data_IF_047125203439
#
_entry.id   IF_047125203439
#
_cell.length_a   1.000
_cell.length_b   1.000
_cell.length_c   1.000
_cell.angle_alpha   90.00
_cell.angle_beta   90.00
_cell.angle_gamma   90.00
#
_symmetry.space_group_name_H-M   'P 1'
#
loop_
_entity.id
_entity.type
_entity.pdbx_description
1 polymer ?
#
# COMPACT_ATOMS: atom_id res chain seq x y z
N UNK A 1 14.57 -53.15 8.01
CA UNK A 1 15.06 -51.72 8.57
C UNK A 1 15.14 -50.63 7.82
N UNK A 2 13.49 -50.25 8.14
CA UNK A 2 13.07 -49.13 7.03
C UNK A 2 14.14 -47.72 7.06
N UNK A 3 14.13 -47.57 6.00
CA UNK A 3 14.89 -46.24 5.81
C UNK A 3 14.07 -45.22 6.56
N UNK A 4 13.82 -44.35 7.52
CA UNK A 4 13.24 -43.46 7.43
C UNK A 4 13.69 -42.09 6.96
N UNK A 5 12.53 -42.16 5.72
CA UNK A 5 12.42 -40.61 4.81
C UNK A 5 12.42 -39.09 5.68
N UNK A 6 13.44 -38.33 5.90
CA UNK A 6 13.89 -37.58 6.47
C UNK A 6 12.59 -36.13 6.05
N UNK A 7 12.07 -36.38 6.02
CA UNK A 7 10.62 -34.87 5.79
C UNK A 7 11.05 -34.10 6.25
N UNK A 8 12.14 -32.74 5.07
CA UNK A 8 12.70 -32.11 5.28
C UNK A 8 11.05 -31.22 5.83
N UNK A 9 10.91 -30.43 6.76
CA UNK A 9 9.53 -29.31 7.07
C UNK A 9 10.39 -28.00 6.14
N UNK A 10 9.96 -27.97 4.94
CA UNK A 10 9.55 -26.55 4.56
C UNK A 10 9.61 -25.60 5.47
N UNK A 11 10.46 -24.83 6.13
CA UNK A 11 9.93 -23.82 7.18
C UNK A 11 9.26 -22.61 6.05
N UNK A 12 7.70 -22.66 6.27
CA UNK A 12 7.23 -21.39 5.70
C UNK A 12 7.84 -20.53 6.28
N UNK A 13 7.98 -19.50 5.41
CA UNK A 13 8.62 -17.96 5.90
C UNK A 13 7.88 -17.13 6.97
N UNK A 14 8.18 -17.34 8.29
CA UNK A 14 7.41 -16.82 8.96
C UNK A 14 6.84 -15.04 8.77
N UNK A 15 7.03 -14.85 7.75
CA UNK A 15 6.62 -13.47 6.98
C UNK A 15 4.95 -12.95 5.86
N UNK A 16 4.58 -12.75 6.66
CA UNK A 16 3.33 -12.98 5.62
C UNK A 16 3.87 -11.82 4.02
N UNK A 17 3.08 -12.10 3.34
CA UNK A 17 2.47 -11.49 2.29
C UNK A 17 2.19 -10.58 2.55
N UNK A 18 2.63 -9.63 2.13
CA UNK A 18 1.66 -7.99 2.24
C UNK A 18 0.49 -7.96 0.96
N UNK A 19 -0.29 -7.36 1.66
CA UNK A 19 -1.81 -7.12 1.01
C UNK A 19 -2.18 -5.52 2.04
N UNK A 20 -3.70 -5.29 1.74
CA UNK A 20 -4.21 -4.27 2.44
C UNK A 20 -5.22 -4.30 3.60
N UNK A 21 -5.09 -5.44 3.53
CA UNK A 21 -5.96 -6.21 5.52
C UNK A 21 -4.64 -5.82 6.32
N UNK A 22 -3.23 -5.90 6.07
CA UNK A 22 -2.25 -6.95 6.90
C UNK A 22 -1.71 -5.53 7.20
N UNK A 23 -1.30 -4.52 6.98
CA UNK A 23 -0.08 -3.66 7.11
C UNK A 23 0.09 -3.30 7.92
N UNK A 24 -0.11 -2.97 8.72
CA UNK A 24 0.34 -2.70 10.41
C UNK A 24 1.24 -3.76 10.95
N UNK A 25 0.89 -5.29 10.47
CA UNK A 25 1.16 -6.76 11.37
C UNK A 25 2.26 -6.98 10.62
N UNK A 26 2.41 -6.74 8.91
CA UNK A 26 3.14 -6.69 7.90
C UNK A 26 4.51 -5.55 7.81
N UNK A 27 4.31 -4.83 8.42
CA UNK A 27 4.70 -3.94 8.78
C UNK A 27 6.34 -4.17 10.08
N UNK A 28 5.72 -4.13 11.11
CA UNK A 28 6.10 -4.54 12.21
C UNK A 28 6.58 -5.40 12.35
N UNK A 29 6.26 -7.17 11.14
CA UNK A 29 7.22 -7.93 11.18
C UNK A 29 8.26 -8.32 10.79
N UNK A 30 8.04 -7.65 9.41
CA UNK A 30 9.07 -7.03 8.57
C UNK A 30 10.59 -6.09 9.08
N UNK A 31 10.07 -5.30 10.18
CA UNK A 31 11.21 -4.35 10.63
C UNK A 31 11.88 -4.98 11.21
N UNK A 32 10.73 -5.51 12.03
CA UNK A 32 11.86 -6.66 13.46
C UNK A 32 12.87 -7.89 12.43
N UNK A 33 12.39 -8.45 11.45
CA UNK A 33 13.18 -9.48 10.96
C UNK A 33 14.18 -8.48 10.04
N UNK A 34 14.38 -7.47 9.46
CA UNK A 34 15.66 -6.90 9.06
C UNK A 34 16.14 -6.08 9.95
N UNK A 35 15.85 -5.92 10.88
CA UNK A 35 16.61 -5.55 12.47
C UNK A 35 17.65 -6.49 12.95
N UNK A 36 16.69 -7.74 13.27
CA UNK A 36 17.37 -9.08 13.20
C UNK A 36 18.75 -9.61 12.25
N UNK A 37 18.44 -9.22 10.92
CA UNK A 37 19.69 -8.99 9.89
C UNK A 37 20.34 -8.09 10.24
N UNK A 38 20.80 -7.03 10.47
CA UNK A 38 21.29 -5.80 10.75
C UNK A 38 21.01 -5.07 9.28
N UNK A 39 19.90 -5.31 8.40
CA UNK A 39 19.47 -4.75 7.34
C UNK A 39 18.33 -3.56 7.50
N UNK A 40 18.14 -3.05 8.52
CA UNK A 40 16.89 -2.15 8.45
C UNK A 40 17.27 -0.52 8.71
N UNK A 41 19.24 -0.44 8.74
CA UNK A 41 19.57 0.45 8.42
C UNK A 41 19.60 1.47 6.63
N UNK A 42 19.53 0.68 6.25
CA UNK A 42 19.38 0.85 4.32
C UNK A 42 18.24 1.04 4.15
N UNK A 43 16.96 0.93 4.80
CA UNK A 43 15.71 1.12 4.76
C UNK A 43 15.46 2.53 5.60
N UNK A 44 15.65 2.56 6.32
CA UNK A 44 15.61 4.36 7.26
C UNK A 44 16.62 5.17 7.27
N UNK A 45 17.59 5.09 6.18
CA UNK A 45 19.18 6.22 6.35
C UNK A 45 19.34 6.26 4.82
N UNK A 46 19.57 7.24 4.57
CA UNK A 46 20.55 7.07 3.20
C UNK A 46 22.11 7.35 3.88
N UNK A 47 22.77 6.22 3.02
CA UNK A 47 24.14 6.62 2.85
C UNK A 47 24.57 8.08 3.05
N UNK A 48 25.67 8.50 4.14
CA UNK A 48 26.36 9.71 3.97
C UNK A 48 27.04 10.30 2.78
N UNK A 49 26.60 11.53 2.70
CA UNK A 49 27.42 11.66 1.43
C UNK A 49 28.89 11.95 1.32
N UNK A 50 29.58 12.06 2.56
CA UNK A 50 31.28 11.75 2.90
C UNK A 50 31.56 10.18 2.77
N UNK A 51 30.65 9.62 2.96
CA UNK A 51 31.04 8.00 2.92
C UNK A 51 32.37 7.30 2.00
N UNK A 52 32.91 6.70 2.14
CA UNK A 52 34.07 5.68 2.09
C UNK A 52 33.33 4.80 0.58
N UNK A 53 34.52 4.99 -0.20
CA UNK A 53 33.84 3.86 -1.51
C UNK A 53 33.47 1.93 -0.87
N UNK A 54 34.36 1.79 0.12
CA UNK A 54 33.89 1.10 0.49
C UNK A 54 32.94 0.95 1.79
N UNK A 55 32.77 1.96 2.27
CA UNK A 55 31.27 1.63 3.19
C UNK A 55 30.00 1.74 2.22
N UNK A 56 30.16 2.70 0.50
CA UNK A 56 29.40 2.99 -0.16
C UNK A 56 28.71 1.37 -0.69
N UNK A 57 30.17 0.64 -0.88
CA UNK A 57 29.96 -0.55 -1.31
C UNK A 57 29.11 -1.83 -0.34
N UNK A 58 29.56 -1.13 0.79
CA UNK A 58 28.94 -2.07 2.00
C UNK A 58 27.42 -1.83 1.90
N UNK A 59 27.01 -0.69 1.71
CA UNK A 59 25.65 -0.03 2.08
C UNK A 59 25.14 -0.74 0.51
N UNK A 60 25.47 -0.86 -0.70
CA UNK A 60 24.70 -1.25 -1.24
C UNK A 60 24.54 -3.05 -1.19
N UNK A 61 25.37 -3.52 -1.01
CA UNK A 61 25.23 -5.06 -0.59
C UNK A 61 24.08 -5.02 0.54
N UNK A 62 24.01 -4.70 1.65
CA UNK A 62 22.78 -4.97 2.53
C UNK A 62 21.42 -4.23 1.53
N UNK A 63 21.21 -3.58 0.89
CA UNK A 63 20.10 -2.26 0.49
C UNK A 63 19.68 -3.85 -0.59
N UNK A 64 20.62 -4.57 -1.42
CA UNK A 64 20.35 -5.84 -2.21
C UNK A 64 19.52 -6.73 -1.65
N UNK A 65 20.36 -6.88 -0.41
CA UNK A 65 20.18 -8.75 0.57
C UNK A 65 18.44 -7.83 1.36
N UNK A 66 17.97 -6.44 1.32
CA UNK A 66 17.13 -6.13 2.28
C UNK A 66 15.75 -6.10 1.23
N UNK A 67 15.95 -5.67 0.03
CA UNK A 67 15.25 -5.48 -1.14
C UNK A 67 14.84 -7.19 -1.65
N UNK A 68 16.25 -8.24 -1.35
CA UNK A 68 15.67 -9.60 -1.48
C UNK A 68 15.06 -10.52 -0.70
N UNK A 69 14.39 -9.22 0.55
CA UNK A 69 13.65 -9.91 1.83
C UNK A 69 12.37 -9.43 1.34
N UNK A 70 12.21 -8.09 1.14
CA UNK A 70 10.80 -7.24 1.07
C UNK A 70 10.25 -7.90 0.03
N UNK A 71 10.64 -7.60 -1.40
CA UNK A 71 10.17 -7.89 -2.48
C UNK A 71 9.46 -9.26 -2.67
N UNK A 72 10.07 -10.55 -2.30
CA UNK A 72 8.88 -11.46 -2.50
C UNK A 72 7.66 -12.14 -1.86
N UNK A 73 7.84 -10.81 -0.54
CA UNK A 73 6.82 -10.59 0.15
C UNK A 73 5.55 -9.80 -0.04
N UNK A 74 5.68 -8.86 -1.19
CA UNK A 74 4.52 -8.04 -1.69
C UNK A 74 3.26 -9.23 -2.55
N UNK A 75 2.03 -8.64 -2.16
CA UNK A 75 1.29 -9.42 -3.16
C UNK A 75 1.52 -8.35 -4.36
N UNK A 76 1.14 -8.96 -5.54
CA UNK A 76 0.72 -8.76 -6.79
C UNK A 76 0.57 -6.90 -7.03
N UNK A 77 -0.30 -6.49 -6.33
CA UNK A 77 -0.64 -5.43 -5.88
C UNK A 77 -0.03 -4.62 -5.92
N UNK A 78 0.66 -4.67 -4.64
CA UNK A 78 1.82 -3.67 -3.73
C UNK A 78 3.03 -3.90 -4.92
N UNK A 79 3.41 -5.10 -5.15
CA UNK A 79 4.50 -5.05 -6.55
C UNK A 79 4.29 -3.93 -7.29
N UNK A 80 3.13 -3.99 -8.16
CA UNK A 80 2.19 -3.04 -9.13
C UNK A 80 2.71 -1.81 -9.23
N UNK A 81 2.35 -1.24 -7.73
CA UNK A 81 2.11 0.00 -7.45
C UNK A 81 3.58 0.85 -6.97
N UNK A 82 4.54 -0.16 -6.05
CA UNK A 82 5.76 0.16 -5.34
C UNK A 82 6.98 -0.24 -5.88
N UNK A 83 6.90 -1.03 -6.61
CA UNK A 83 8.20 -1.63 -7.15
C UNK A 83 7.98 -1.01 -8.94
N UNK A 84 8.98 0.15 -8.99
CA UNK A 84 9.06 0.91 -9.95
C UNK A 84 10.88 0.95 -10.07
N UNK A 85 11.25 1.32 -11.50
CA UNK A 85 12.78 1.66 -12.13
C UNK A 85 13.63 2.46 -10.98
N UNK A 86 12.74 2.96 -9.97
CA UNK A 86 13.47 4.29 -9.00
C UNK A 86 13.26 3.13 -7.81
N UNK A 87 12.50 2.56 -7.03
CA UNK A 87 12.09 1.53 -6.11
C UNK A 87 13.10 0.95 -6.11
N UNK A 88 13.05 -0.47 -7.61
CA UNK A 88 13.50 -1.97 -7.54
C UNK A 88 15.34 -1.86 -7.19
N UNK A 89 16.26 -0.34 -6.60
CA UNK A 89 17.37 -0.91 -6.89
C UNK A 89 17.26 -0.07 -5.69
N UNK A 90 16.59 0.81 -4.78
CA UNK A 90 16.55 1.11 -3.34
C UNK A 90 15.27 1.03 -2.25
N UNK A 91 16.42 0.11 -1.36
CA UNK A 91 15.26 -0.29 -0.62
C UNK A 91 14.56 1.12 0.60
N UNK A 92 14.62 2.17 0.49
CA UNK A 92 14.61 3.16 1.50
C UNK A 92 13.22 3.76 0.84
N UNK A 93 13.76 3.77 -0.98
CA UNK A 93 12.71 4.87 -1.57
C UNK A 93 11.68 3.61 -2.00
N UNK A 94 11.78 2.05 -1.63
CA UNK A 94 10.87 1.13 -1.46
C UNK A 94 9.68 1.08 -0.60
N UNK A 95 10.42 1.07 0.61
CA UNK A 95 9.98 1.60 1.93
C UNK A 95 8.98 2.40 2.26
N UNK A 96 10.04 3.85 1.63
CA UNK A 96 8.57 4.57 1.48
C UNK A 96 7.42 4.85 1.02
N UNK A 97 7.62 4.34 -0.82
CA UNK A 97 6.12 4.04 -1.06
C UNK A 97 5.55 3.25 -0.65
N UNK A 98 6.00 1.60 0.13
CA UNK A 98 5.00 0.50 0.67
C UNK A 98 4.70 1.34 2.35
N UNK A 99 5.32 2.46 2.82
CA UNK A 99 4.67 3.02 4.14
C UNK A 99 3.70 4.05 3.36
N UNK A 100 3.30 4.32 2.42
CA UNK A 100 2.60 5.15 2.26
C UNK A 100 0.94 4.40 1.97
N UNK A 101 0.32 4.59 2.84
CA UNK A 101 -0.88 3.66 2.80
C UNK A 101 -1.74 4.04 1.50
N UNK A 102 -1.16 5.03 0.76
CA UNK A 102 -2.33 5.31 -0.60
C UNK A 102 -2.53 4.29 -1.74
N UNK A 103 -0.85 4.35 -1.60
CA UNK A 103 -0.54 2.79 -2.84
C UNK A 103 -1.05 1.54 -2.22
N UNK A 104 -1.73 1.45 -1.05
CA UNK A 104 -2.14 -0.05 -0.40
C UNK A 104 -3.52 -0.16 -0.53
N UNK A 105 -4.19 0.98 -0.39
CA UNK A 105 -5.37 1.29 -0.86
C UNK A 105 -5.98 0.83 -2.14
N UNK A 106 -7.09 -0.39 -2.15
CA UNK A 106 -7.00 -1.18 -3.05
C UNK A 106 -8.43 -0.04 -3.75
N UNK A 107 -8.35 0.40 -4.52
CA UNK A 107 -9.74 1.41 -4.93
C UNK A 107 -10.94 0.39 -5.37
N UNK A 108 -10.74 -0.92 -5.47
CA UNK A 108 -11.44 -2.40 -5.59
C UNK A 108 -11.65 -2.99 -4.14
N UNK A 109 -11.29 -2.52 -3.18
CA UNK A 109 -12.35 -2.15 -1.81
C UNK A 109 -13.40 -1.96 -1.55
N UNK A 110 -13.39 -1.04 -2.63
CA UNK A 110 -14.91 -0.29 -2.20
C UNK A 110 -16.07 -1.14 -3.43
N UNK A 111 -15.92 -2.55 -3.01
CA UNK A 111 -17.24 -3.21 -3.54
C UNK A 111 -18.70 -2.30 -2.17
N UNK A 112 -18.15 -1.24 -1.85
CA UNK A 112 -19.44 -0.65 -1.76
C UNK A 112 -19.88 -0.29 -3.46
N UNK A 113 -21.27 -0.64 -3.63
CA UNK A 113 -21.29 0.39 -4.93
C UNK A 113 -21.89 1.43 -4.74
N UNK A 114 -20.53 2.70 -4.61
CA UNK A 114 -20.46 4.09 -4.32
C UNK A 114 -21.30 4.60 -6.03
N UNK A 115 -22.25 5.11 -5.88
CA UNK A 115 -22.84 6.14 -7.68
C UNK A 115 -21.35 6.91 -7.90
N UNK A 116 -20.86 6.60 -8.91
CA UNK A 116 -20.01 7.48 -9.90
C UNK A 116 -20.01 8.73 -9.20
N UNK A 117 -21.42 9.29 -9.30
CA UNK A 117 -21.65 10.59 -9.06
C UNK A 117 -20.73 10.77 -7.27
N UNK A 118 -20.69 10.00 -6.24
CA UNK A 118 -20.00 10.35 -5.28
C UNK A 118 -18.66 10.29 -5.09
N UNK A 119 -18.42 9.41 -5.80
CA UNK A 119 -16.57 8.79 -5.87
C UNK A 119 -15.78 10.44 -6.98
N UNK A 120 -16.52 10.97 -7.80
CA UNK A 120 -16.59 12.68 -8.22
C UNK A 120 -16.44 13.53 -7.41
N UNK A 121 -17.39 13.66 -6.50
CA UNK A 121 -17.42 14.66 -5.51
C UNK A 121 -16.36 14.47 -3.98
N UNK A 122 -15.79 12.81 -3.94
CA UNK A 122 -14.91 13.07 -2.93
C UNK A 122 -13.65 13.40 -3.30
N UNK A 123 -13.24 12.85 -4.61
CA UNK A 123 -11.92 13.06 -5.50
C UNK A 123 -12.22 15.16 -5.46
N UNK A 124 -13.41 15.43 -5.75
CA UNK A 124 -13.13 17.21 -5.79
C UNK A 124 -13.14 17.56 -4.53
N UNK A 125 -13.81 16.90 -3.19
CA UNK A 125 -13.67 17.88 -2.28
C UNK A 125 -11.90 17.25 -1.55
N UNK A 126 -11.61 17.01 -2.02
CA UNK A 126 -10.19 16.55 -2.13
C UNK A 126 -9.69 17.31 -2.34
N UNK A 127 -9.15 17.69 -4.00
CA UNK A 127 -8.23 18.58 -4.45
C UNK A 127 -8.96 19.88 -4.03
N UNK A 128 -10.33 20.58 -3.72
CA UNK A 128 -10.32 21.70 -2.55
C UNK A 128 -10.18 21.61 -1.72
N UNK A 129 -9.45 20.50 -0.90
CA UNK A 129 -9.17 20.86 0.41
C UNK A 129 -10.40 21.15 1.27
N UNK A 130 -11.75 20.49 1.17
CA UNK A 130 -13.06 21.08 1.90
C UNK A 130 -13.72 19.53 2.57
N UNK A 131 -14.36 19.60 3.52
CA UNK A 131 -14.84 19.01 4.28
C UNK A 131 -15.98 18.57 3.86
N UNK A 132 -16.31 16.79 3.14
CA UNK A 132 -17.01 16.32 2.26
C UNK A 132 -18.75 16.79 2.70
N UNK A 133 -18.98 17.32 3.79
CA UNK A 133 -20.08 17.30 4.67
C UNK A 133 -20.51 18.80 3.56
N UNK A 134 -19.78 20.03 3.43
CA UNK A 134 -20.07 20.96 2.88
C UNK A 134 -20.47 20.79 1.34
N UNK A 135 -19.60 20.06 0.38
CA UNK A 135 -20.01 19.80 -0.48
C UNK A 135 -21.35 18.97 -0.94
N UNK A 136 -21.63 17.98 -0.23
CA UNK A 136 -22.64 17.46 -0.53
C UNK A 136 -24.26 18.28 -0.11
N UNK A 137 -24.00 19.35 0.87
CA UNK A 137 -24.95 19.80 1.44
C UNK A 137 -25.46 20.74 0.24
N UNK A 138 -24.65 21.12 -0.36
CA UNK A 138 -24.62 22.77 -1.42
C UNK A 138 -25.68 21.84 -2.44
N UNK A 139 -25.42 20.81 -2.78
CA UNK A 139 -26.11 19.85 -3.74
C UNK A 139 -27.75 18.76 -3.69
N UNK A 140 -27.76 18.44 -1.87
CA UNK A 140 -28.92 18.14 -1.51
C UNK A 140 -30.53 19.76 -1.41
N UNK A 141 -30.21 20.75 -1.57
CA UNK A 141 -30.76 22.00 -1.44
C UNK A 141 -31.18 22.30 -2.88
N UNK A 142 -30.81 21.64 -4.14
CA UNK A 142 -30.75 22.32 -5.13
C UNK A 142 -32.23 21.75 -5.99
N UNK A 143 -32.80 20.73 -5.19
CA UNK A 143 -34.15 20.00 -5.57
C UNK A 143 -35.40 20.17 -5.21
N UNK A 144 -35.44 21.97 -4.95
CA UNK A 144 -36.43 22.64 -5.04
C UNK A 144 -36.79 22.76 -6.34
N UNK A 145 -37.58 21.76 -7.63
CA UNK A 145 -38.29 22.34 -8.66
C UNK A 145 -38.49 21.09 -9.31
N UNK A 146 -39.67 20.50 -9.86
CA UNK A 146 -40.72 20.65 -9.33
C UNK A 146 -41.61 19.38 -8.41
N UNK A 147 -41.97 19.16 -7.61
CA UNK A 147 -43.19 18.05 -7.31
C UNK A 147 -44.45 18.98 -8.07
N UNK A 148 -44.81 17.93 -9.28
CA UNK A 148 -46.49 17.96 -9.26
C UNK A 148 -46.72 17.49 -10.20
N UNK A 149 -46.94 15.87 -9.74
CA UNK A 149 -47.33 15.18 -10.34
C UNK A 149 -49.40 15.61 -10.24
N UNK A 150 -50.12 15.39 -11.05
CA UNK A 150 -51.14 14.97 -11.15
C UNK A 150 -51.85 13.60 -11.98
N UNK A 151 -52.24 12.98 -11.26
CA UNK A 151 -53.15 11.71 -11.54
C UNK A 151 -54.52 11.84 -12.80
N UNK A 152 -54.54 11.62 -13.45
CA UNK A 152 -55.81 11.87 -14.24
C UNK A 152 -56.46 10.37 -14.56
N UNK A 153 -57.17 9.51 -14.54
CA UNK A 153 -58.31 8.37 -14.81
C UNK A 153 -58.75 8.90 -16.24
N UNK A 154 -58.55 7.72 -17.11
CA UNK A 154 -59.75 7.53 -17.82
C UNK A 154 -60.56 8.55 -18.65
N UNK A 155 -60.60 8.43 -20.35
CA UNK A 155 -61.74 8.04 -20.57
C UNK A 155 -61.30 7.04 -22.13
#
# INVERSE_FOLDING_TARGET
>A
MEEEEVQSVKSESLLPILNADNYSSWYGRMMVHLRGKDLWHVCSKPVASNASDTAIAKHNKAMFEALAIIIPRLSIHCYRECVTSETINDSRLLWDALSDQKALINIDTVDITMPKKISSYFILGKLMNQDLDQVVDKTAFDAEVIVHHPLAHSK
#
